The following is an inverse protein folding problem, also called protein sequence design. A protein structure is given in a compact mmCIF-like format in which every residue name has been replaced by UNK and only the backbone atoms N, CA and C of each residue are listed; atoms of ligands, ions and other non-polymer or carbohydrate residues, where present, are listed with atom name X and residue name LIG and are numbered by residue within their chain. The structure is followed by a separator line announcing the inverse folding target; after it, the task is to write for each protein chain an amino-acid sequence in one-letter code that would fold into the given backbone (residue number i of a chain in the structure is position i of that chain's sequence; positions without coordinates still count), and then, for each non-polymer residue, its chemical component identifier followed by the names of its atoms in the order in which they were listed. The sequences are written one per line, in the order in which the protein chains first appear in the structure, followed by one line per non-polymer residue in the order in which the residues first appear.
data_IF_270332737600
#
_entry.id   IF_270332737600
#
_cell.length_a   1.000
_cell.length_b   1.000
_cell.length_c   1.000
_cell.angle_alpha   90.00
_cell.angle_beta   90.00
_cell.angle_gamma   90.00
#
_symmetry.space_group_name_H-M   'P 1'
#
loop_
_entity.id
_entity.type
_entity.pdbx_description
1 polymer ?
#
# COMPACT_ATOMS: atom_id res chain seq x y z
N UNK A 1 16.15 -7.55 12.19
CA UNK A 1 16.04 -5.90 11.95
C UNK A 1 16.50 -5.00 11.30
N UNK A 2 15.78 -5.23 9.71
CA UNK A 2 16.20 -4.80 8.80
C UNK A 2 14.47 -4.31 7.91
N UNK A 3 13.19 -4.60 8.87
CA UNK A 3 12.25 -3.99 7.97
C UNK A 3 11.94 -2.23 8.60
N UNK A 4 12.59 -2.20 9.68
CA UNK A 4 12.39 -0.52 9.91
C UNK A 4 12.91 0.73 9.04
N UNK A 5 14.06 -0.07 8.54
CA UNK A 5 14.88 1.35 7.73
C UNK A 5 14.12 1.45 6.39
N UNK A 6 13.19 0.22 6.33
CA UNK A 6 12.44 0.66 4.75
C UNK A 6 11.55 1.65 5.05
N UNK A 7 10.88 0.98 5.93
CA UNK A 7 9.57 2.18 6.65
C UNK A 7 9.82 3.47 6.91
N UNK A 8 10.71 3.54 7.49
CA UNK A 8 11.07 4.87 7.85
C UNK A 8 11.57 5.76 7.25
N UNK A 9 12.39 4.96 5.77
CA UNK A 9 13.03 5.44 4.78
C UNK A 9 11.52 6.41 3.72
N UNK A 10 10.50 5.36 3.55
CA UNK A 10 9.04 5.52 2.78
C UNK A 10 8.62 6.42 3.60
N UNK A 11 8.56 6.63 4.73
CA UNK A 11 7.75 7.96 5.75
C UNK A 11 8.62 9.30 5.65
N UNK A 12 10.32 8.73 5.35
CA UNK A 12 10.83 10.40 4.71
C UNK A 12 10.71 10.84 3.78
N UNK A 13 10.68 9.81 3.08
CA UNK A 13 10.56 10.65 1.41
C UNK A 13 8.83 11.08 0.67
N UNK A 14 7.84 10.27 1.70
CA UNK A 14 6.60 10.39 1.46
C UNK A 14 6.51 11.96 2.16
N UNK A 15 7.57 12.85 3.23
CA UNK A 15 7.49 13.91 4.06
C UNK A 15 8.38 15.24 2.76
N UNK A 16 9.32 14.43 2.40
CA UNK A 16 9.70 15.17 1.22
C UNK A 16 9.43 15.44 -0.35
N UNK A 17 9.53 16.76 -0.67
CA UNK A 17 9.31 17.84 -1.45
C UNK A 17 8.41 17.37 -2.32
N UNK A 18 6.88 17.69 -3.20
CA UNK A 18 5.90 17.55 -3.72
C UNK A 18 6.64 16.87 -5.52
N UNK A 19 7.88 17.63 -5.89
CA UNK A 19 8.46 16.77 -7.16
C UNK A 19 8.92 15.29 -7.59
N UNK A 20 9.19 14.79 -6.39
CA UNK A 20 9.31 13.86 -5.90
C UNK A 20 8.64 13.08 -5.88
N UNK A 21 7.96 13.53 -5.19
CA UNK A 21 6.34 12.77 -4.97
C UNK A 21 5.96 11.69 -5.41
N UNK A 22 5.47 11.88 -6.58
CA UNK A 22 4.96 11.91 -7.98
C UNK A 22 5.66 10.26 -8.05
N UNK A 23 7.18 10.87 -8.16
CA UNK A 23 7.85 9.45 -8.87
C UNK A 23 8.37 8.43 -7.75
N UNK A 24 8.36 8.81 -6.52
CA UNK A 24 7.90 8.48 -5.24
C UNK A 24 6.95 7.66 -5.36
N UNK A 25 5.88 7.74 -5.06
CA UNK A 25 4.51 7.13 -5.09
C UNK A 25 4.17 6.14 -6.17
N UNK A 26 4.50 6.77 -7.70
CA UNK A 26 4.95 5.23 -8.66
C UNK A 26 5.87 4.06 -8.25
N UNK A 27 6.93 4.70 -7.86
CA UNK A 27 7.89 3.50 -7.17
C UNK A 27 7.36 2.25 -6.19
N UNK A 28 6.51 3.19 -4.99
CA UNK A 28 5.33 2.36 -4.23
C UNK A 28 4.62 1.62 -4.67
N UNK A 29 4.10 2.14 -6.00
CA UNK A 29 2.93 1.28 -6.62
C UNK A 29 3.25 0.07 -7.09
N UNK A 30 4.56 0.03 -7.58
CA UNK A 30 4.99 -0.94 -8.59
C UNK A 30 5.54 -2.15 -7.42
N UNK A 31 5.59 -1.42 -6.23
CA UNK A 31 6.69 -2.43 -5.05
C UNK A 31 5.71 -3.05 -4.39
N UNK A 32 4.58 -2.16 -4.38
CA UNK A 32 3.26 -2.69 -3.56
C UNK A 32 2.33 -3.97 -4.02
N UNK A 33 1.73 -3.44 -6.02
CA UNK A 33 1.66 -4.27 -6.56
C UNK A 33 2.56 -6.05 -6.74
N UNK A 34 3.82 -5.60 -6.82
CA UNK A 34 4.97 -7.11 -6.77
C UNK A 34 4.33 -7.73 -5.19
N UNK A 35 4.02 -7.05 -4.24
CA UNK A 35 4.42 -7.47 -2.74
C UNK A 35 2.89 -7.84 -2.01
N UNK A 36 1.73 -7.41 -3.19
CA UNK A 36 0.33 -7.84 -2.39
C UNK A 36 -0.48 -7.83 -3.76
N UNK A 37 -0.21 -9.12 -4.45
CA UNK A 37 -0.82 -9.16 -5.84
C UNK A 37 -2.20 -10.03 -5.89
N UNK A 38 -3.15 -8.81 -6.30
CA UNK A 38 -4.73 -8.94 -6.26
C UNK A 38 -5.31 -8.05 -4.87
N UNK A 39 -4.17 -7.62 -4.24
CA UNK A 39 -5.09 -7.03 -2.97
C UNK A 39 -4.63 -5.33 -2.96
N UNK A 40 -3.77 -4.47 -4.11
CA UNK A 40 -3.64 -3.79 -4.16
C UNK A 40 -4.30 -2.94 -5.97
N UNK A 41 -4.92 -2.42 -5.51
CA UNK A 41 -5.48 -1.43 -6.77
C UNK A 41 -4.83 -0.20 -6.61
N UNK A 42 -4.86 0.43 -7.83
CA UNK A 42 -3.04 1.79 -8.37
C UNK A 42 -4.11 2.43 -9.28
N UNK A 43 -4.48 3.18 -9.12
CA UNK A 43 -5.18 4.77 -9.54
C UNK A 43 -4.64 5.63 -10.33
N UNK A 44 -4.61 5.66 -11.59
CA UNK A 44 -3.76 6.82 -12.23
C UNK A 44 -4.63 7.54 -13.42
N UNK A 45 -4.30 8.78 -12.46
CA UNK A 45 -4.88 9.96 -13.25
C UNK A 45 -4.19 11.02 -14.24
N UNK A 46 -5.06 11.72 -14.67
CA UNK A 46 -3.99 12.67 -15.56
C UNK A 46 -3.75 14.23 -15.16
N UNK A 47 -2.45 14.19 -15.07
CA UNK A 47 -2.26 15.56 -14.05
C UNK A 47 -3.07 17.00 -14.41
N UNK A 48 -2.90 16.78 -15.81
CA UNK A 48 -3.89 18.24 -16.91
C UNK A 48 -4.37 17.33 -18.03
N UNK A 49 -4.77 18.30 -18.64
CA UNK A 49 -5.70 17.85 -19.93
C UNK A 49 -4.74 16.89 -21.07
N UNK A 50 -3.62 17.38 -20.56
CA UNK A 50 -2.31 16.53 -21.83
C UNK A 50 -0.77 16.32 -20.90
N UNK A 51 -1.23 15.73 -19.51
CA UNK A 51 -0.26 15.62 -18.95
C UNK A 51 0.48 13.95 -18.99
N UNK A 52 1.14 13.76 -18.42
CA UNK A 52 1.29 12.37 -17.86
C UNK A 52 -0.16 11.49 -16.99
N UNK A 53 0.12 9.98 -17.50
CA UNK A 53 -0.66 9.67 -16.05
C UNK A 53 0.33 9.68 -15.01
N UNK A 54 -0.37 9.91 -13.69
CA UNK A 54 0.59 9.08 -12.67
C UNK A 54 -0.16 9.08 -12.10
N UNK A 55 0.31 8.29 -10.29
CA UNK A 55 -0.16 7.73 -9.38
C UNK A 55 -1.21 8.49 -8.71
N UNK A 56 -2.40 8.88 -8.39
CA UNK A 56 -3.19 9.63 -7.35
C UNK A 56 -3.50 8.98 -6.44
N UNK A 57 -3.50 7.51 -6.49
CA UNK A 57 -4.31 6.51 -5.32
C UNK A 57 -4.09 5.14 -5.63
N UNK A 58 -3.57 4.87 -4.27
CA UNK A 58 -3.10 3.29 -3.94
C UNK A 58 -4.18 3.08 -2.99
N UNK A 59 -5.17 1.92 -3.35
CA UNK A 59 -5.29 1.32 -2.35
C UNK A 59 -4.81 0.04 -1.94
N UNK A 60 -5.28 -0.45 -0.76
CA UNK A 60 -4.94 -1.60 -0.63
C UNK A 60 -5.86 -1.87 0.40
N UNK A 61 -6.53 -3.47 0.06
CA UNK A 61 -7.34 -4.38 0.69
C UNK A 61 -6.78 -5.44 1.44
N UNK A 62 -6.90 -5.33 2.71
CA UNK A 62 -5.95 -5.94 4.15
C UNK A 62 -6.88 -7.01 4.84
N UNK A 63 -8.12 -7.23 4.21
CA UNK A 63 -8.80 -8.29 4.70
C UNK A 63 -10.11 -7.52 5.52
N UNK A 64 -9.57 -7.13 6.69
CA UNK A 64 -10.21 -6.36 7.65
C UNK A 64 -10.35 -5.21 7.63
N UNK A 65 -9.34 -4.32 7.25
CA UNK A 65 -8.61 -2.97 6.78
C UNK A 65 -8.33 -2.86 5.24
N UNK A 66 -8.93 -1.68 5.31
CA UNK A 66 -8.59 -1.10 3.37
C UNK A 66 -7.26 0.36 3.93
N UNK A 67 -6.71 0.17 3.35
CA UNK A 67 -5.49 1.64 3.20
C UNK A 67 -5.65 1.88 2.34
N UNK A 68 -5.55 3.09 2.36
CA UNK A 68 -5.52 4.25 1.08
C UNK A 68 -4.68 5.28 1.34
N UNK A 69 -3.82 5.63 0.33
CA UNK A 69 -3.10 6.41 -0.09
C UNK A 69 -3.34 7.39 -1.17
N UNK A 70 -3.36 8.59 -0.99
CA UNK A 70 -3.97 9.73 -1.97
C UNK A 70 -2.71 10.59 -1.88
N UNK A 71 -1.93 11.30 -3.08
CA UNK A 71 -1.22 11.82 -3.84
C UNK A 71 -1.99 12.92 -4.45
N UNK A 72 -1.96 13.98 -4.54
CA UNK A 72 -2.82 15.30 -5.15
C UNK A 72 -2.12 16.45 -4.66
N UNK A 73 -1.92 18.04 -5.10
CA UNK A 73 -1.16 18.95 -5.48
C UNK A 73 -0.19 18.99 -4.41
N UNK A 74 0.72 18.27 -4.36
CA UNK A 74 2.08 18.29 -3.84
C UNK A 74 2.22 17.91 -2.25
N UNK A 75 1.41 17.63 -1.82
CA UNK A 75 0.43 16.43 -0.67
C UNK A 75 0.16 15.42 -1.07
N UNK A 76 0.12 14.50 0.38
CA UNK A 76 -0.18 13.37 0.55
C UNK A 76 -1.14 13.07 1.58
N UNK A 77 -2.19 12.28 1.33
CA UNK A 77 -3.68 12.11 2.20
C UNK A 77 -3.25 10.65 2.65
N UNK A 78 -3.02 9.93 3.73
CA UNK A 78 -3.17 8.40 4.20
C UNK A 78 -4.59 8.47 4.84
N UNK A 79 -5.52 7.55 4.64
CA UNK A 79 -6.32 6.97 4.97
C UNK A 79 -6.58 5.22 5.69
N UNK A 80 -6.90 5.42 6.78
CA UNK A 80 -6.93 3.62 6.82
C UNK A 80 -8.54 3.80 7.06
N UNK A 81 -9.39 2.63 7.00
CA UNK A 81 -10.78 2.04 7.10
C UNK A 81 -11.03 0.91 7.89
N UNK A 82 -11.21 0.70 8.70
CA UNK A 82 -11.45 -0.73 8.96
C UNK A 82 -13.22 -1.11 8.00
N UNK A 83 -12.94 -2.49 7.19
CA UNK A 83 -14.07 -2.99 7.03
C UNK A 83 -14.47 -4.45 7.59
N UNK A 84 -15.87 -4.26 7.99
CA UNK A 84 -16.27 -5.77 9.04
C UNK A 84 -17.28 -6.09 8.05
N UNK A 85 -17.08 -7.41 7.07
CA UNK A 85 -18.02 -7.42 6.29
C UNK A 85 -18.54 -7.46 5.00
N UNK A 86 -17.23 -6.73 4.16
CA UNK A 86 -17.68 -5.93 2.98
C UNK A 86 -18.26 -4.36 2.94
N UNK A 87 -18.49 -4.31 4.63
CA UNK A 87 -18.85 -2.87 4.63
C UNK A 87 -17.91 -1.86 4.93
N UNK A 88 -17.60 -0.53 4.66
CA UNK A 88 -16.74 0.07 4.73
C UNK A 88 -17.31 0.82 6.21
N UNK A 89 -16.75 1.06 7.09
CA UNK A 89 -17.48 0.98 8.52
C UNK A 89 -17.34 2.53 8.57
N UNK A 90 -15.82 3.08 8.56
CA UNK A 90 -15.86 4.16 8.76
C UNK A 90 -14.02 4.27 8.31
N UNK A 91 -14.04 5.66 7.35
CA UNK A 91 -12.95 5.76 7.09
C UNK A 91 -12.42 7.16 7.65
N UNK A 92 -10.87 6.91 7.90
CA UNK A 92 -10.28 7.81 8.97
C UNK A 92 -9.01 8.66 8.49
N UNK A 93 -8.79 9.39 8.26
CA UNK A 93 -7.26 10.32 7.82
C UNK A 93 -6.56 9.84 9.03
N UNK A 94 -5.45 9.40 8.90
CA UNK A 94 -4.48 8.86 9.83
C UNK A 94 -3.06 9.09 9.27
N UNK A 95 -2.40 9.66 10.31
CA UNK A 95 -0.80 9.97 9.79
C UNK A 95 -0.28 8.98 9.15
N UNK A 96 1.04 9.23 8.38
CA UNK A 96 1.83 8.20 7.77
C UNK A 96 2.11 7.15 8.08
N UNK A 97 2.83 7.55 9.32
CA UNK A 97 3.60 6.68 10.36
C UNK A 97 2.21 5.40 10.62
N UNK A 98 1.20 5.80 11.24
CA UNK A 98 0.09 4.69 11.77
C UNK A 98 -0.50 3.84 10.34
N UNK A 99 -0.34 4.87 9.41
CA UNK A 99 -0.47 3.97 8.01
C UNK A 99 0.27 2.77 7.47
N UNK A 100 1.42 3.33 7.83
CA UNK A 100 2.92 2.44 7.11
C UNK A 100 3.04 1.85 8.33
N UNK A 101 2.76 1.26 9.55
CA UNK A 101 2.81 -0.03 10.63
C UNK A 101 1.38 -0.74 9.88
N UNK A 102 0.52 -0.16 9.80
CA UNK A 102 -0.62 -0.74 9.12
C UNK A 102 -0.20 -1.94 8.00
N UNK A 103 0.63 -1.08 7.11
CA UNK A 103 0.92 -1.84 5.61
C UNK A 103 1.76 -2.98 6.23
N UNK A 104 2.75 -2.33 7.27
CA UNK A 104 3.99 -3.62 7.58
C UNK A 104 2.99 -4.74 8.04
N UNK A 105 2.23 -4.66 8.95
CA UNK A 105 1.40 -6.07 9.60
C UNK A 105 0.30 -6.50 8.15
N UNK A 106 0.21 -5.58 7.30
CA UNK A 106 -0.88 -6.22 5.90
C UNK A 106 0.43 -7.13 5.05
N UNK A 107 1.55 -6.87 5.32
CA UNK A 107 2.19 -7.12 4.74
C UNK A 107 3.04 -8.69 5.14
N UNK A 108 3.41 -8.75 6.27
CA UNK A 108 3.49 -9.52 7.32
C UNK A 108 2.32 -10.47 6.84
N UNK A 109 1.07 -10.27 7.11
CA UNK A 109 0.15 -11.96 6.69
C UNK A 109 0.05 -12.13 5.68
N UNK A 110 0.30 -11.20 4.29
CA UNK A 110 0.66 -11.68 3.19
C UNK A 110 1.84 -12.78 3.44
N UNK A 111 3.34 -12.50 3.54
CA UNK A 111 4.32 -13.05 3.50
C UNK A 111 4.06 -14.93 4.20
N UNK A 112 3.03 -14.67 5.23
CA UNK A 112 2.47 -15.77 6.07
C UNK A 112 1.71 -16.81 5.23
N UNK A 113 1.10 -15.89 4.47
CA UNK A 113 -0.31 -16.92 3.24
C UNK A 113 0.61 -17.28 2.45
N UNK A 114 1.72 -16.67 1.96
CA UNK A 114 2.50 -17.32 0.99
C UNK A 114 3.44 -18.42 1.39
N UNK A 115 3.70 -18.40 2.18
CA UNK A 115 4.77 -19.39 2.82
C UNK A 115 3.37 -20.66 3.66
N UNK A 116 2.49 -20.47 3.68
CA UNK A 116 1.34 -21.78 4.31
C UNK A 116 1.36 -22.55 3.03
N UNK A 117 1.10 -21.62 1.84
CA UNK A 117 0.74 -21.89 0.68
C UNK A 117 1.73 -22.45 0.01
N UNK A 118 3.13 -21.91 0.07
CA UNK A 118 4.17 -22.91 -0.72
C UNK A 118 3.84 -24.45 -0.02
N UNK A 119 4.15 -24.36 1.78
CA UNK A 119 3.87 -25.13 2.78
C UNK A 119 2.92 -26.45 2.31
N UNK A 120 1.69 -25.74 1.63
CA UNK A 120 0.75 -26.68 1.99
C UNK A 120 0.78 -27.23 0.01
N UNK A 121 1.81 -26.71 -0.97
CA UNK A 121 1.77 -27.30 -2.17
C UNK A 121 2.92 -28.24 -1.81
N UNK A 122 3.73 -28.21 -1.16
CA UNK A 122 5.08 -29.17 -0.71
C UNK A 122 3.78 -30.27 0.02
N UNK A 123 3.51 -30.22 0.38
CA UNK A 123 2.62 -31.30 1.19
C UNK A 123 1.92 -32.25 0.22
N UNK A 124 0.83 -31.31 -0.85
CA UNK A 124 0.60 -32.27 -1.56
C UNK A 124 1.54 -32.63 -2.62
N UNK A 125 2.47 -32.37 -3.23
CA UNK A 125 3.33 -33.03 -4.41
C UNK A 125 4.28 -33.89 -3.69
N UNK A 126 4.60 -34.15 -2.29
CA UNK A 126 5.26 -35.13 -1.51
C UNK A 126 4.46 -36.43 -1.28
N UNK A 127 3.12 -36.40 -2.08
CA UNK A 127 2.05 -38.03 -1.75
C UNK A 127 2.53 -38.30 -3.17
#
# INVERSE_FOLDING_TARGET
MTEDVNLDLLAASLRADASDLDAFVEGLAVKLEQALPGSVHVYRWRTRMLGPKVVRRIRIDAGDRRLELRAGDGSIETLCSRTSSGIVLKTEAVDVDTWLDALGQALAREAERSEKTRQALERLLIR
#
